data_IF_246726180212
#
_entry.id   IF_246726180212
#
_cell.length_a   1.000
_cell.length_b   1.000
_cell.length_c   1.000
_cell.angle_alpha   90.00
_cell.angle_beta   90.00
_cell.angle_gamma   90.00
#
_symmetry.space_group_name_H-M   'P 1'
#
loop_
_entity.id
_entity.type
_entity.pdbx_description
1 polymer ?
#
# COMPACT_ATOMS: atom_id res chain seq x y z
N UNK A 1 -14.67 -7.96 4.50
CA UNK A 1 -14.88 -9.25 5.32
C UNK A 1 -14.59 -9.94 3.59
N UNK A 2 -13.96 -11.20 3.32
CA UNK A 2 -13.82 -11.85 2.47
C UNK A 2 -14.59 -12.88 2.50
N UNK A 3 -15.18 -12.99 0.59
CA UNK A 3 -15.80 -14.20 0.76
C UNK A 3 -15.49 -14.60 -0.68
N UNK A 4 -14.81 -16.22 -0.06
CA UNK A 4 -14.46 -17.35 -1.15
C UNK A 4 -14.86 -17.73 -2.10
N UNK A 5 -14.88 -17.26 -3.32
CA UNK A 5 -16.09 -17.32 -4.55
C UNK A 5 -15.27 -18.80 -5.02
N UNK A 6 -14.26 -19.73 -5.04
CA UNK A 6 -13.46 -20.40 -6.04
C UNK A 6 -12.16 -21.03 -4.80
N UNK A 7 -11.84 -22.26 -4.17
CA UNK A 7 -10.64 -22.90 -3.20
C UNK A 7 -10.34 -24.12 -4.09
N UNK A 8 -9.21 -24.42 -5.35
CA UNK A 8 -9.08 -25.24 -5.74
C UNK A 8 -7.83 -25.74 -5.02
N UNK A 9 -7.84 -25.99 -3.98
CA UNK A 9 -6.51 -27.21 -3.35
C UNK A 9 -6.00 -26.14 -2.14
N UNK A 10 -5.91 -25.09 -2.55
CA UNK A 10 -5.10 -23.60 -1.11
C UNK A 10 -5.32 -23.90 -0.14
N UNK A 11 -6.09 -24.86 0.63
CA UNK A 11 -6.43 -25.35 2.06
C UNK A 11 -7.86 -24.75 2.52
N UNK A 12 -7.87 -25.46 3.50
CA UNK A 12 -9.36 -25.60 4.02
C UNK A 12 -9.86 -24.34 4.67
N UNK A 13 -8.72 -23.73 5.22
CA UNK A 13 -8.87 -22.09 6.03
C UNK A 13 -9.37 -21.18 5.36
N UNK A 14 -8.94 -21.15 3.97
CA UNK A 14 -9.19 -20.23 2.75
C UNK A 14 -10.44 -20.37 2.31
N UNK A 15 -11.09 -21.10 2.54
CA UNK A 15 -12.39 -21.42 2.24
C UNK A 15 -13.42 -21.18 3.06
N UNK A 16 -13.12 -21.04 4.21
CA UNK A 16 -14.08 -19.79 5.21
C UNK A 16 -13.97 -18.66 5.05
N UNK A 17 -15.08 -18.07 5.30
CA UNK A 17 -15.93 -16.69 5.43
C UNK A 17 -14.59 -16.06 6.66
N UNK A 18 -14.59 -15.02 6.22
CA UNK A 18 -13.32 -14.12 7.52
C UNK A 18 -13.53 -12.71 7.15
N UNK A 19 -12.97 -12.38 8.26
CA UNK A 19 -12.93 -10.73 7.74
C UNK A 19 -11.44 -10.37 7.56
N UNK A 20 -11.36 -9.57 6.38
CA UNK A 20 -10.10 -9.17 5.50
C UNK A 20 -9.19 -8.15 6.74
N UNK A 21 -9.52 -6.77 6.68
CA UNK A 21 -9.33 -5.62 7.19
C UNK A 21 -10.32 -5.23 8.41
N UNK A 22 -10.14 -5.45 9.62
CA UNK A 22 -10.05 -5.28 11.17
C UNK A 22 -9.31 -3.63 11.69
N UNK A 23 -9.31 -2.84 10.99
CA UNK A 23 -8.07 -1.56 11.53
C UNK A 23 -8.71 -0.42 11.81
N UNK A 24 -8.47 0.17 12.95
CA UNK A 24 -8.65 1.82 13.22
C UNK A 24 -7.77 2.27 12.75
N UNK A 25 -7.95 3.23 11.98
CA UNK A 25 -6.92 4.56 11.48
C UNK A 25 -7.44 5.91 11.81
N UNK A 26 -6.62 6.47 12.33
CA UNK A 26 -6.20 7.91 12.81
C UNK A 26 -5.34 8.94 11.77
N UNK A 27 -5.73 10.08 11.50
CA UNK A 27 -4.50 10.78 10.33
C UNK A 27 -4.50 12.31 11.22
N UNK A 28 -3.57 12.58 11.49
CA UNK A 28 -3.30 13.84 12.04
C UNK A 28 -2.24 14.84 11.14
N UNK A 29 -2.31 15.74 11.15
CA UNK A 29 -1.77 16.86 10.46
C UNK A 29 -1.17 17.68 11.70
N UNK A 30 0.95 17.46 11.67
CA UNK A 30 2.04 18.00 13.08
C UNK A 30 2.02 19.40 12.07
N UNK A 31 2.90 20.14 13.22
CA UNK A 31 3.49 21.31 12.51
C UNK A 31 4.35 21.04 11.65
N UNK A 32 4.75 21.62 10.82
CA UNK A 32 5.69 21.59 9.36
C UNK A 32 5.50 20.40 8.50
N UNK A 33 3.99 20.52 8.17
CA UNK A 33 3.58 19.94 7.53
C UNK A 33 3.42 18.58 7.23
N UNK A 34 3.87 17.77 8.80
CA UNK A 34 4.25 16.33 8.66
C UNK A 34 2.57 15.53 8.82
N UNK A 35 2.46 14.77 8.63
CA UNK A 35 1.61 13.82 8.19
C UNK A 35 1.39 12.29 8.94
N UNK A 36 0.90 12.54 9.96
CA UNK A 36 1.15 11.44 11.01
C UNK A 36 -0.45 10.48 10.79
N UNK A 37 0.03 9.09 10.63
CA UNK A 37 -1.13 8.12 10.29
C UNK A 37 -0.81 6.90 11.44
N UNK A 38 -1.66 6.90 12.18
CA UNK A 38 -1.66 5.77 13.48
C UNK A 38 -2.59 4.70 13.02
N UNK A 39 -2.17 3.82 12.68
CA UNK A 39 -3.49 2.62 12.45
C UNK A 39 -3.15 1.60 13.67
N UNK A 40 -4.31 0.63 13.80
CA UNK A 40 -4.11 -0.39 14.80
C UNK A 40 -5.24 -1.03 14.40
N UNK A 41 -4.35 -2.51 14.20
CA UNK A 41 -5.93 -3.47 14.56
C UNK A 41 -5.33 -4.78 13.50
N UNK A 42 -6.11 -5.34 12.59
CA UNK A 42 -5.86 -6.35 11.82
C UNK A 42 -5.99 -6.30 10.25
N UNK A 43 -4.45 -6.76 9.99
CA UNK A 43 -4.65 -5.82 8.27
C UNK A 43 -4.11 -6.97 7.50
N UNK A 44 -4.11 -7.18 6.18
CA UNK A 44 -3.70 -8.04 5.29
C UNK A 44 -1.78 -8.80 5.49
N UNK A 45 -2.03 -9.85 5.03
CA UNK A 45 -0.90 -10.92 5.32
C UNK A 45 -0.65 -11.72 6.78
N UNK A 46 -1.96 -11.68 7.40
CA UNK A 46 -2.37 -12.49 8.45
C UNK A 46 -1.60 -11.96 9.61
N UNK A 47 -1.44 -10.50 10.05
CA UNK A 47 -0.64 -9.65 10.79
C UNK A 47 -1.96 -8.75 11.24
N UNK A 48 -1.51 -8.65 13.04
CA UNK A 48 -2.35 -7.74 14.08
C UNK A 48 -1.07 -6.84 14.44
N UNK A 49 -1.92 -5.62 14.82
CA UNK A 49 -0.30 -4.75 15.62
C UNK A 49 -1.12 -3.39 15.63
N UNK A 50 0.69 -2.68 15.12
CA UNK A 50 0.30 -1.12 15.60
C UNK A 50 1.27 -0.67 14.34
N UNK A 51 0.54 0.39 13.61
CA UNK A 51 1.52 0.60 12.64
C UNK A 51 1.46 2.38 12.67
N UNK A 52 2.51 2.82 12.39
CA UNK A 52 2.72 4.45 12.42
C UNK A 52 3.19 4.55 11.33
N UNK A 53 2.62 5.54 10.34
CA UNK A 53 3.31 5.93 9.43
C UNK A 53 3.54 7.82 9.20
N UNK A 54 5.09 8.24 8.73
CA UNK A 54 4.99 9.89 8.94
C UNK A 54 5.20 9.71 7.27
N UNK A 55 4.71 10.95 6.82
CA UNK A 55 4.77 11.61 5.49
C UNK A 55 5.54 13.31 5.73
N UNK A 56 5.94 13.83 4.79
CA UNK A 56 6.72 15.32 4.59
C UNK A 56 6.88 15.51 3.60
N UNK A 57 6.15 16.11 2.98
CA UNK A 57 6.43 16.68 1.95
C UNK A 57 7.37 17.97 1.91
N UNK A 58 7.88 18.56 1.13
CA UNK A 58 9.11 19.53 1.20
C UNK A 58 8.02 20.89 0.32
N UNK A 59 8.60 22.00 0.76
CA UNK A 59 8.13 23.28 0.09
C UNK A 59 7.93 23.07 -1.26
N UNK A 60 8.49 22.67 -2.19
CA UNK A 60 8.21 22.67 -3.32
C UNK A 60 7.72 21.26 -4.07
N UNK A 61 7.18 20.07 -2.76
CA UNK A 61 6.55 19.05 -3.47
C UNK A 61 7.10 18.53 -4.54
N UNK A 62 8.03 18.32 -5.20
CA UNK A 62 8.57 17.50 -5.93
C UNK A 62 9.76 16.47 -5.38
N UNK A 63 9.92 16.94 -4.02
CA UNK A 63 10.30 15.92 -2.92
C UNK A 63 9.54 15.78 -1.54
N UNK A 64 9.26 14.26 -0.85
CA UNK A 64 9.25 13.55 -0.42
C UNK A 64 9.54 12.90 0.29
N UNK A 65 9.31 12.74 2.00
CA UNK A 65 9.85 11.70 2.96
C UNK A 65 8.54 10.87 3.37
N UNK A 66 8.95 9.21 3.51
CA UNK A 66 8.20 8.61 4.35
C UNK A 66 9.27 7.91 5.20
N UNK A 67 8.57 7.63 6.52
CA UNK A 67 8.97 6.68 7.39
C UNK A 67 7.60 6.26 7.96
N UNK A 68 7.83 4.51 8.25
CA UNK A 68 7.08 4.04 8.43
C UNK A 68 7.48 2.75 9.43
N UNK A 69 7.25 2.65 10.65
CA UNK A 69 7.03 1.92 12.01
C UNK A 69 6.06 0.99 12.19
N UNK A 70 6.22 -0.20 12.18
CA UNK A 70 5.17 -1.31 13.01
C UNK A 70 5.84 -2.32 13.66
N UNK A 71 4.38 -2.67 14.10
CA UNK A 71 4.76 -3.84 15.46
C UNK A 71 3.83 -4.65 15.13
N UNK A 72 4.17 -6.13 14.85
CA UNK A 72 3.54 -6.98 14.33
C UNK A 72 3.26 -7.87 14.62
N UNK A 73 2.45 -9.12 15.22
CA UNK A 73 1.97 -10.07 15.18
C UNK A 73 1.30 -11.34 14.25
N UNK A 74 1.65 -12.70 14.09
CA UNK A 74 0.97 -13.42 13.41
C UNK A 74 -0.61 -13.46 13.48
N UNK A 75 -1.86 -13.56 13.55
CA UNK A 75 -3.06 -13.68 13.61
C UNK A 75 -3.27 -15.19 12.50
N UNK A 76 -4.18 -15.99 12.92
CA UNK A 76 -4.91 -16.94 11.81
C UNK A 76 -6.44 -17.00 12.24
N UNK A 77 -7.29 -16.44 11.17
CA UNK A 77 -8.64 -16.84 11.15
C UNK A 77 -9.14 -18.15 11.14
N UNK A 78 -9.66 -19.37 11.79
CA UNK A 78 -10.29 -20.36 11.15
C UNK A 78 -12.17 -20.60 11.30
N UNK A 79 -12.64 -19.89 10.46
CA UNK A 79 -13.86 -19.57 10.25
C UNK A 79 -13.68 -17.75 11.52
N UNK A 80 -14.74 -18.86 12.23
CA UNK A 80 -15.03 -17.27 13.68
C UNK A 80 -14.20 -17.85 14.80
N UNK A 81 -13.33 -18.24 14.52
CA UNK A 81 -11.81 -18.12 15.36
C UNK A 81 -11.00 -17.85 15.20
N UNK A 82 -10.52 -16.26 15.82
CA UNK A 82 -9.09 -16.25 15.84
C UNK A 82 -7.91 -16.69 17.01
N UNK A 83 -6.91 -17.45 16.16
CA UNK A 83 -5.76 -17.52 16.82
C UNK A 83 -4.42 -15.90 17.09
N UNK A 84 -4.12 -15.79 18.00
CA UNK A 84 -3.19 -15.24 17.85
C UNK A 84 -1.56 -15.47 17.94
N UNK A 85 -0.70 -15.63 17.39
CA UNK A 85 0.53 -15.85 17.65
C UNK A 85 1.39 -14.97 18.30
N UNK A 86 2.42 -15.27 19.44
CA UNK A 86 3.29 -14.77 20.53
C UNK A 86 4.12 -14.49 19.87
N UNK A 87 4.41 -14.18 18.87
CA UNK A 87 6.18 -13.64 18.40
C UNK A 87 5.59 -12.50 17.88
N UNK A 88 6.23 -11.48 18.02
CA UNK A 88 6.18 -10.00 17.63
C UNK A 88 7.11 -9.82 16.69
N UNK A 89 7.09 -9.13 15.51
CA UNK A 89 7.96 -8.40 14.70
C UNK A 89 8.08 -7.24 14.67
N UNK A 90 8.59 -6.64 14.40
CA UNK A 90 9.04 -5.01 14.31
C UNK A 90 9.64 -5.24 13.05
N UNK A 91 9.10 -4.14 12.15
CA UNK A 91 9.26 -3.35 10.85
C UNK A 91 9.45 -2.38 10.64
N UNK A 92 10.63 -1.72 9.57
CA UNK A 92 10.70 0.16 9.35
C UNK A 92 10.70 -0.09 8.41
N UNK A 93 10.65 0.76 7.41
CA UNK A 93 10.60 1.60 6.23
C UNK A 93 10.85 2.95 5.96
N UNK A 94 11.78 3.73 5.47
CA UNK A 94 12.65 4.84 5.30
C UNK A 94 12.25 5.28 3.92
N UNK A 95 11.91 6.46 3.32
CA UNK A 95 12.11 6.34 1.68
C UNK A 95 12.07 7.94 1.48
N UNK A 96 12.50 7.97 0.34
CA UNK A 96 12.40 9.60 -0.40
C UNK A 96 11.54 8.95 -1.82
N UNK A 97 10.78 10.37 -1.86
CA UNK A 97 10.15 10.31 -3.49
C UNK A 97 10.23 11.62 -4.11
N UNK A 98 10.53 11.78 -4.99
CA UNK A 98 10.67 12.59 -6.73
C UNK A 98 9.63 12.81 -7.02
N UNK A 99 8.86 13.44 -7.53
CA UNK A 99 8.12 13.88 -8.77
C UNK A 99 8.61 14.49 -9.70
N UNK A 100 8.84 13.93 -11.00
CA UNK A 100 8.86 15.11 -12.01
C UNK A 100 7.51 15.40 -12.91
N UNK A 101 7.28 16.87 -12.82
CA UNK A 101 5.70 17.24 -12.95
C UNK A 101 5.52 16.93 -14.74
N UNK A 102 6.74 17.28 -15.48
CA UNK A 102 6.40 17.27 -16.61
C UNK A 102 6.09 16.29 -17.40
N UNK A 103 6.67 15.29 -16.94
CA UNK A 103 6.66 13.26 -17.42
C UNK A 103 5.59 12.88 -16.85
N UNK A 104 5.01 13.47 -15.85
CA UNK A 104 4.40 12.57 -14.49
C UNK A 104 4.84 11.68 -13.94
N UNK A 105 6.20 11.61 -13.83
CA UNK A 105 6.65 10.45 -13.23
C UNK A 105 7.20 10.43 -11.73
N UNK A 106 6.21 9.88 -10.64
CA UNK A 106 7.36 9.74 -9.74
C UNK A 106 8.45 8.05 -9.58
N UNK A 107 9.22 8.51 -8.63
CA UNK A 107 10.42 8.02 -8.42
C UNK A 107 10.80 7.87 -6.95
N UNK A 108 10.24 6.78 -6.38
CA UNK A 108 10.32 6.20 -5.19
C UNK A 108 11.56 5.40 -4.44
N UNK A 109 12.56 5.97 -3.94
CA UNK A 109 13.58 4.85 -3.06
C UNK A 109 13.52 4.19 -1.87
N UNK A 110 12.87 3.41 -1.33
CA UNK A 110 12.60 3.02 0.08
C UNK A 110 13.98 1.97 0.85
N UNK A 111 14.19 2.21 1.72
CA UNK A 111 14.81 1.34 2.67
C UNK A 111 14.17 0.61 3.56
N UNK A 112 13.66 -0.20 3.81
CA UNK A 112 13.06 -1.37 4.13
C UNK A 112 13.09 -2.73 5.28
N UNK A 113 12.42 -2.88 6.06
CA UNK A 113 12.92 -4.21 6.62
C UNK A 113 11.42 -5.27 6.49
N UNK A 114 11.57 -5.94 5.51
CA UNK A 114 10.24 -6.83 4.84
C UNK A 114 9.58 -7.67 6.34
N UNK A 115 8.97 -8.76 6.32
CA UNK A 115 8.63 -9.23 7.42
C UNK A 115 9.74 -10.61 7.65
N UNK A 116 9.93 -11.03 6.58
CA UNK A 116 10.77 -12.66 7.16
C UNK A 116 12.22 -11.95 7.69
N UNK A 117 12.49 -10.70 7.34
CA UNK A 117 13.89 -9.72 8.71
C UNK A 117 14.97 -9.34 7.57
N UNK A 118 14.12 -9.54 6.23
CA UNK A 118 15.76 -8.56 5.33
C UNK A 118 15.60 -7.60 5.16
N UNK A 119 16.58 -6.75 5.61
CA UNK A 119 16.84 -5.49 4.91
C UNK A 119 17.26 -5.59 3.40
N UNK A 120 16.77 -4.36 3.01
CA UNK A 120 16.63 -4.41 1.71
C UNK A 120 16.31 -2.90 0.89
N UNK A 121 16.87 -2.16 -0.24
CA UNK A 121 16.43 -1.37 -0.76
C UNK A 121 15.24 -1.81 -2.07
N UNK A 122 14.13 -0.68 -1.82
CA UNK A 122 13.25 -0.86 -3.29
C UNK A 122 13.54 0.25 -4.13
N UNK A 123 13.31 0.13 -5.49
CA UNK A 123 13.13 1.55 -5.76
C UNK A 123 12.07 1.20 -7.07
N UNK A 124 11.11 2.33 -6.72
CA UNK A 124 9.74 2.69 -7.89
C UNK A 124 10.03 3.78 -8.67
N UNK A 125 9.96 3.46 -9.94
CA UNK A 125 9.56 4.61 -10.93
C UNK A 125 8.36 4.03 -11.57
N UNK A 126 7.86 5.24 -11.85
CA UNK A 126 5.94 5.36 -11.84
C UNK A 126 5.76 6.19 -12.12
N UNK A 127 4.76 6.16 -13.63
CA UNK A 127 4.45 6.88 -14.59
C UNK A 127 2.62 7.09 -14.52
N UNK A 128 2.39 8.74 -13.83
CA UNK A 128 1.12 8.10 -13.84
C UNK A 128 0.26 9.23 -15.18
N UNK A 129 -0.91 8.01 -15.36
CA UNK A 129 -1.63 8.78 -16.59
C UNK A 129 -3.15 8.85 -15.46
N UNK A 130 -4.08 9.59 -16.33
CA UNK A 130 -5.02 10.03 -15.72
C UNK A 130 -6.27 8.78 -15.19
N UNK A 131 -6.27 7.97 -15.98
CA UNK A 131 -6.95 6.42 -15.15
C UNK A 131 -5.98 5.19 -15.16
N UNK A 132 -4.65 5.55 -15.20
CA UNK A 132 -4.01 4.50 -15.32
C UNK A 132 -2.25 5.06 -14.92
N UNK A 133 -1.89 4.15 -13.71
CA UNK A 133 -0.13 4.23 -13.75
C UNK A 133 0.69 2.80 -14.08
N UNK A 134 1.49 2.87 -14.64
CA UNK A 134 2.49 2.02 -14.86
C UNK A 134 4.15 2.70 -14.62
N UNK A 135 4.03 1.45 -13.77
CA UNK A 135 5.81 1.57 -13.24
C UNK A 135 6.67 0.38 -12.97
N UNK A 136 7.69 0.51 -12.77
CA UNK A 136 9.00 -0.43 -12.70
C UNK A 136 9.48 -0.22 -11.36
N UNK A 137 9.52 -1.39 -10.77
CA UNK A 137 10.19 -1.57 -9.49
C UNK A 137 11.39 -2.49 -9.92
N UNK A 138 12.21 -2.59 -8.97
CA UNK A 138 13.39 -3.04 -8.36
C UNK A 138 13.98 -3.29 -6.82
N UNK A 139 13.84 -4.50 -6.34
CA UNK A 139 14.59 -4.62 -5.36
C UNK A 139 15.67 -5.09 -4.89
N UNK A 140 16.01 -5.00 -4.24
CA UNK A 140 17.53 -5.61 -3.11
C UNK A 140 17.46 -5.93 -1.71
N UNK A 141 17.44 -7.17 -1.26
CA UNK A 141 18.18 -7.53 0.00
C UNK A 141 19.13 -8.10 0.74
N UNK A 142 19.32 -7.87 1.61
CA UNK A 142 20.78 -8.78 2.47
C UNK A 142 19.84 -10.12 2.43
N UNK A 143 20.63 -11.22 1.71
CA UNK A 143 20.10 -12.70 2.12
C UNK A 143 19.06 -13.44 1.21
N UNK A 144 19.17 -12.48 -0.01
CA UNK A 144 17.54 -12.45 -1.10
C UNK A 144 18.33 -12.15 -2.26
N UNK A 145 17.93 -12.77 -3.92
CA UNK A 145 18.16 -12.65 -5.00
C UNK A 145 17.74 -11.24 -5.18
N UNK A 146 18.20 -10.31 -6.03
CA UNK A 146 17.50 -9.45 -6.51
C UNK A 146 16.51 -9.62 -7.41
N UNK A 147 15.00 -8.66 -6.98
CA UNK A 147 14.09 -9.26 -7.85
C UNK A 147 13.69 -7.36 -8.28
N UNK A 148 13.14 -8.02 -9.43
CA UNK A 148 12.33 -6.21 -10.06
C UNK A 148 11.05 -7.04 -10.67
N UNK A 149 10.17 -6.14 -11.06
CA UNK A 149 8.87 -6.06 -12.05
C UNK A 149 8.32 -5.34 -12.29
N UNK A 150 7.08 -5.50 -13.23
CA UNK A 150 6.27 -4.04 -13.58
C UNK A 150 4.98 -4.30 -12.55
N UNK A 151 4.20 -2.98 -12.84
CA UNK A 151 3.16 -2.45 -11.95
C UNK A 151 2.01 -1.40 -12.62
N UNK A 152 0.84 -2.55 -13.20
CA UNK A 152 -0.18 -1.63 -13.90
C UNK A 152 -1.25 -1.49 -12.82
N UNK A 153 -1.93 -0.09 -12.46
CA UNK A 153 -3.08 0.05 -12.02
C UNK A 153 -3.92 0.52 -12.62
N UNK A 154 -5.04 0.52 -13.03
CA UNK A 154 -6.24 1.18 -13.40
C UNK A 154 -7.31 1.55 -12.73
N UNK A 155 -8.06 2.71 -13.27
CA UNK A 155 -9.16 3.08 -12.10
C UNK A 155 -9.95 2.53 -12.66
N UNK A 156 -10.64 2.10 -11.86
CA UNK A 156 -12.69 1.62 -12.13
C UNK A 156 -13.33 2.32 -12.39
N UNK A 157 -14.28 2.86 -13.72
CA UNK A 157 -15.08 3.18 -13.51
C UNK A 157 -16.08 2.97 -12.24
N UNK A 158 -17.31 3.57 -11.81
CA UNK A 158 -17.14 4.90 -12.05
C UNK A 158 -16.66 6.71 -10.91
N UNK A 159 -15.93 6.31 -12.04
CA UNK A 159 -15.06 8.08 -11.77
C UNK A 159 -15.21 9.22 -10.78
N UNK A 160 -16.92 8.87 -10.95
CA UNK A 160 -17.25 10.12 -10.18
C UNK A 160 -18.26 10.28 -8.97
N UNK A 161 -18.28 9.99 -8.02
CA UNK A 161 -19.34 9.13 -6.91
C UNK A 161 -20.52 10.69 -6.50
N UNK A 162 -21.43 10.44 -6.84
CA UNK A 162 -22.10 11.92 -6.69
C UNK A 162 -23.07 11.55 -5.65
N UNK A 163 -23.01 12.23 -4.50
CA UNK A 163 -24.15 11.66 -3.38
C UNK A 163 -24.95 12.67 -3.74
N UNK A 164 -26.18 11.96 -3.04
CA UNK A 164 -27.72 12.23 -2.64
C UNK A 164 -28.00 12.10 -1.15
N UNK A 165 -28.00 13.28 -0.47
CA UNK A 165 -28.33 13.13 0.63
C UNK A 165 -28.31 12.28 1.74
N UNK A 166 -28.87 11.20 2.18
CA UNK A 166 -28.49 10.29 3.66
C UNK A 166 -28.43 9.06 3.24
N UNK A 167 -28.39 8.23 1.61
CA UNK A 167 -27.87 7.26 1.22
C UNK A 167 -26.93 6.33 1.46
N UNK A 168 -26.59 5.28 2.04
CA UNK A 168 -25.40 5.16 2.58
C UNK A 168 -24.80 4.68 1.34
N UNK A 169 -23.47 5.12 0.71
CA UNK A 169 -22.74 4.91 -0.02
C UNK A 169 -21.46 3.51 -0.33
N UNK A 170 -22.46 2.49 -1.18
CA UNK A 170 -21.77 1.24 -1.20
C UNK A 170 -20.23 2.48 -2.43
N UNK A 171 -19.06 2.10 -1.71
CA UNK A 171 -18.18 2.45 -2.89
C UNK A 171 -17.59 1.18 -3.00
N UNK A 172 -17.38 0.51 -4.60
CA UNK A 172 -16.79 -0.23 -5.11
C UNK A 172 -14.96 0.06 -4.98
N UNK A 173 -14.20 -1.26 -5.57
CA UNK A 173 -12.59 -0.93 -5.54
C UNK A 173 -12.25 0.74 -6.57
N UNK A 174 -11.63 1.66 -5.90
CA UNK A 174 -11.27 2.85 -6.99
C UNK A 174 -10.16 2.00 -7.97
N UNK A 175 -9.65 1.06 -7.63
CA UNK A 175 -8.93 0.83 -9.05
C UNK A 175 -8.64 -0.73 -8.77
N UNK A 176 -8.21 -1.28 -9.87
CA UNK A 176 -7.24 -2.42 -9.92
C UNK A 176 -5.81 -2.66 -10.40
N UNK A 177 -5.21 -3.18 -9.44
CA UNK A 177 -3.57 -3.17 -9.70
C UNK A 177 -3.16 -4.62 -9.72
N UNK A 178 -2.34 -4.80 -10.58
CA UNK A 178 -1.47 -6.02 -11.49
C UNK A 178 -0.12 -5.57 -11.00
N UNK A 179 0.66 -6.89 -10.71
CA UNK A 179 1.99 -6.43 -10.30
C UNK A 179 2.93 -7.97 -11.15
N UNK A 180 3.69 -7.89 -11.65
CA UNK A 180 4.37 -8.37 -12.87
C UNK A 180 5.76 -8.67 -11.82
N UNK A 181 6.15 -10.16 -11.60
CA UNK A 181 7.69 -10.29 -10.90
C UNK A 181 8.20 -11.42 -11.50
N UNK A 182 9.47 -10.60 -11.79
CA UNK A 182 10.11 -10.86 -13.07
C UNK A 182 11.31 -12.01 -12.48
N UNK A 183 11.77 -11.74 -11.26
CA UNK A 183 12.42 -13.30 -10.43
C UNK A 183 11.83 -14.50 -9.61
N UNK A 184 10.49 -14.25 -9.92
CA UNK A 184 9.28 -15.47 -9.38
C UNK A 184 9.93 -15.52 -7.90
N UNK A 185 10.02 -14.38 -7.26
CA UNK A 185 10.42 -14.12 -5.86
C UNK A 185 8.80 -14.46 -5.19
N UNK A 186 8.66 -15.42 -3.99
CA UNK A 186 7.37 -15.84 -3.55
C UNK A 186 7.66 -15.67 -2.33
N UNK A 187 9.12 -15.61 -1.99
CA UNK A 187 9.01 -15.51 -0.13
C UNK A 187 9.61 -14.41 0.50
N UNK A 188 10.42 -13.94 0.01
CA UNK A 188 11.30 -12.88 0.22
C UNK A 188 10.83 -11.45 0.02
N UNK A 189 11.10 -10.52 0.34
CA UNK A 189 10.49 -8.82 -0.27
C UNK A 189 9.01 -8.90 0.27
N UNK A 190 8.61 -9.46 1.32
CA UNK A 190 6.95 -9.52 1.61
C UNK A 190 6.97 -8.60 2.32
N UNK A 191 5.65 -7.89 2.38
CA UNK A 191 5.76 -6.73 3.29
C UNK A 191 3.96 -7.15 3.52
N UNK A 192 3.19 -5.82 4.43
CA UNK A 192 1.58 -5.98 4.64
C UNK A 192 1.25 -4.64 4.04
N UNK A 193 -0.35 -4.02 4.13
CA UNK A 193 -0.86 -3.51 4.13
C UNK A 193 -1.69 -3.09 5.27
N UNK A 194 -2.08 -1.94 5.99
CA UNK A 194 -3.02 -1.99 7.00
C UNK A 194 -4.11 -1.10 6.62
N UNK A 195 -3.90 -0.18 5.08
CA UNK A 195 -5.70 -0.35 4.50
C UNK A 195 -5.94 -0.80 3.38
N UNK A 196 -7.02 -1.37 2.89
CA UNK A 196 -7.52 -1.70 1.74
C UNK A 196 -7.36 -1.17 0.45
N UNK A 197 -7.40 0.89 0.75
CA UNK A 197 -7.15 1.61 -0.07
C UNK A 197 -5.96 2.43 -0.47
N UNK A 198 -4.98 1.56 0.88
CA UNK A 198 -3.56 2.03 0.23
C UNK A 198 -3.17 1.53 -0.97
N UNK A 199 -3.02 2.19 -2.09
CA UNK A 199 -2.79 1.71 -3.47
C UNK A 199 -1.62 3.48 -3.83
N UNK A 200 -1.06 2.72 -4.74
CA UNK A 200 -0.06 3.87 -5.75
C UNK A 200 -0.98 5.09 -6.13
N UNK A 201 -2.04 5.06 -6.86
CA UNK A 201 -3.16 5.61 -7.99
C UNK A 201 -3.73 6.64 -6.37
N UNK A 202 -3.67 6.62 -5.06
CA UNK A 202 -4.56 7.40 -4.28
C UNK A 202 -3.81 7.95 -4.07
N UNK A 203 -2.12 7.15 -3.68
CA UNK A 203 -1.06 8.38 -2.89
C UNK A 203 -0.90 9.36 -3.74
N UNK A 204 -1.00 9.05 -5.07
CA UNK A 204 -0.76 10.15 -6.19
C UNK A 204 -1.73 11.06 -6.33
N UNK A 205 -3.05 11.05 -5.87
CA UNK A 205 -4.28 11.61 -5.56
C UNK A 205 -4.04 12.87 -5.05
N UNK A 206 -3.41 13.05 -3.75
CA UNK A 206 -3.14 14.28 -3.04
C UNK A 206 -1.80 14.35 -3.64
N UNK A 207 -1.20 14.70 -4.75
CA UNK A 207 0.18 15.29 -5.13
C UNK A 207 0.00 16.27 -6.09
N UNK A 208 -0.07 17.84 -5.82
CA UNK A 208 -0.71 19.14 -6.50
C UNK A 208 -0.33 19.00 -7.68
N UNK A 209 1.41 18.66 -8.16
CA UNK A 209 1.48 18.67 -9.49
C UNK A 209 0.67 17.67 -10.27
N UNK A 210 0.45 16.21 -9.84
CA UNK A 210 -0.46 15.53 -10.34
C UNK A 210 -2.01 15.88 -10.96
N UNK A 211 -2.58 16.87 -10.11
CA UNK A 211 -3.57 17.39 -9.99
C UNK A 211 -3.39 19.11 -10.90
N UNK A 212 -2.50 19.26 -10.86
CA UNK A 212 -2.21 20.63 -11.89
C UNK A 212 -2.09 20.10 -12.73
N UNK A 213 -1.38 18.93 -13.65
CA UNK A 213 -1.21 18.36 -14.98
C UNK A 213 -2.65 17.84 -15.47
N UNK A 214 -3.76 17.46 -14.32
CA UNK A 214 -4.91 17.13 -14.99
C UNK A 214 -5.79 18.38 -15.22
N UNK A 215 -5.73 19.45 -14.47
CA UNK A 215 -6.41 20.70 -14.49
C UNK A 215 -5.71 21.55 -15.90
N UNK A 216 -4.73 21.59 -16.14
CA UNK A 216 -4.18 22.27 -17.64
C UNK A 216 -4.02 20.91 -18.62
N UNK A 217 -4.59 19.99 -18.87
CA UNK A 217 -4.90 19.49 -20.27
C UNK A 217 -6.30 19.80 -20.28
N UNK A 218 -7.09 20.86 -20.19
CA UNK A 218 -8.70 21.10 -20.86
C UNK A 218 -8.33 22.10 -21.91
#
# INVERSE_FOLDING_TARGET
MVFPVYNDGYGNRLGKIHPGFLTLQQTVRLPYNIWGTLTVGAFNGDRYGGDLKLFHPFKNEHFSIEARLGVTGTYYWDGFSCTYGTKRRITWSIGGSFYWPEYNIQTTLKAEQYLLGEKGMRLDVIRHFRYTSIGFYAMKAKGAKSNGGFRFQVALPPYKYKRRGYIPRITPSHNMGIAYNAGNERYYYMGYRTNPSENIMQNNSFNPYFIKSELLNF
#
